data_IF_673072380286
#
_entry.id   IF_673072380286
#
_cell.length_a   1.000
_cell.length_b   1.000
_cell.length_c   1.000
_cell.angle_alpha   90.00
_cell.angle_beta   90.00
_cell.angle_gamma   90.00
#
_symmetry.space_group_name_H-M   'P 1'
#
loop_
_entity.id
_entity.type
_entity.pdbx_description
1 polymer ?
#
# COMPACT_ATOMS: atom_id res chain seq x y z
N UNK A 1 6.81 -11.11 4.44
CA UNK A 1 5.85 -9.72 4.55
C UNK A 1 5.84 -9.09 2.51
N UNK A 2 6.69 -10.10 1.97
CA UNK A 2 6.76 -9.30 0.45
C UNK A 2 5.61 -10.38 -0.37
N UNK A 3 5.75 -11.83 0.08
CA UNK A 3 4.20 -12.80 -0.40
C UNK A 3 2.80 -11.96 -0.13
N UNK A 4 3.13 -11.23 0.83
CA UNK A 4 1.46 -10.36 0.96
C UNK A 4 1.49 -8.93 0.63
N UNK A 5 2.72 -8.34 0.47
CA UNK A 5 2.68 -6.58 0.44
C UNK A 5 2.28 -6.93 -1.21
N UNK A 6 3.69 -7.64 -1.57
CA UNK A 6 3.59 -7.26 -3.27
C UNK A 6 2.35 -7.52 -3.97
N UNK A 7 1.89 -8.80 -4.14
CA UNK A 7 0.83 -9.07 -4.84
C UNK A 7 -0.51 -8.41 -4.17
N UNK A 8 -0.76 -7.69 -2.92
CA UNK A 8 -1.93 -6.98 -3.16
C UNK A 8 -1.90 -5.70 -3.63
N UNK A 9 -0.59 -5.12 -3.61
CA UNK A 9 0.01 -3.80 -3.84
C UNK A 9 -0.37 -4.00 -5.80
N UNK A 10 0.20 -4.93 -6.42
CA UNK A 10 0.12 -5.25 -7.71
C UNK A 10 -0.94 -5.65 -8.43
N UNK A 11 -1.89 -5.98 -7.45
CA UNK A 11 -3.39 -6.38 -7.81
C UNK A 11 -3.98 -4.98 -7.83
N UNK A 12 -3.95 -4.48 -6.95
CA UNK A 12 -4.78 -3.29 -6.41
C UNK A 12 -4.47 -2.05 -7.43
N UNK A 13 -3.30 -1.93 -8.04
CA UNK A 13 -2.92 -0.72 -8.50
C UNK A 13 -2.78 -1.02 -10.34
N UNK A 14 -3.17 -2.44 -10.74
CA UNK A 14 -3.41 -2.94 -11.78
C UNK A 14 -4.57 -2.90 -12.04
N UNK A 15 -5.78 -2.96 -11.05
CA UNK A 15 -7.21 -2.88 -10.98
C UNK A 15 -7.29 -1.59 -11.43
N UNK A 16 -7.06 -0.10 -10.94
CA UNK A 16 -6.80 1.15 -10.53
C UNK A 16 -6.47 1.48 -12.11
N UNK A 17 -5.50 1.39 -12.44
CA UNK A 17 -4.79 1.43 -13.68
C UNK A 17 -5.83 1.12 -14.58
N UNK A 18 -6.60 -0.44 -14.84
CA UNK A 18 -7.22 -0.57 -15.69
C UNK A 18 -8.89 -0.03 -15.93
N UNK A 19 -8.83 0.91 -14.67
CA UNK A 19 -10.64 1.84 -14.66
C UNK A 19 -11.25 1.63 -13.41
N UNK A 20 -10.96 0.56 -12.88
CA UNK A 20 -11.37 -0.20 -11.63
C UNK A 20 -12.11 -1.67 -12.08
N UNK A 21 -12.63 -2.32 -10.86
CA UNK A 21 -13.36 -3.55 -10.80
C UNK A 21 -14.58 -3.26 -11.61
N UNK A 22 -15.06 -4.23 -12.56
CA UNK A 22 -16.02 -4.81 -13.54
C UNK A 22 -16.95 -5.28 -13.01
N UNK A 23 -16.93 -6.33 -12.18
CA UNK A 23 -17.80 -7.65 -11.18
C UNK A 23 -17.20 -7.11 -10.43
N UNK A 24 -18.34 -8.29 -9.21
CA UNK A 24 -18.70 -8.60 -7.79
C UNK A 24 -17.23 -9.19 -7.58
N UNK A 25 -16.51 -10.27 -8.30
CA UNK A 25 -15.14 -10.64 -8.23
C UNK A 25 -14.28 -10.12 -8.32
N UNK A 26 -13.88 -8.79 -8.55
CA UNK A 26 -13.19 -8.20 -8.82
C UNK A 26 -13.33 -7.00 -7.94
N UNK A 27 -14.27 -6.17 -7.71
CA UNK A 27 -14.72 -5.76 -6.21
C UNK A 27 -14.24 -6.49 -5.11
N UNK A 28 -14.51 -7.89 -4.80
CA UNK A 28 -13.86 -8.74 -3.54
C UNK A 28 -12.61 -8.61 -3.59
N UNK A 29 -11.97 -8.65 -4.76
CA UNK A 29 -10.21 -8.97 -4.90
C UNK A 29 -9.69 -7.49 -4.53
N UNK A 30 -10.34 -6.23 -4.84
CA UNK A 30 -9.76 -5.26 -4.51
C UNK A 30 -9.80 -4.66 -3.08
N UNK A 31 -11.05 -5.32 -2.35
CA UNK A 31 -11.00 -4.90 -0.72
C UNK A 31 -10.48 -6.29 -0.47
N UNK A 32 -10.40 -7.48 -0.09
CA UNK A 32 -9.05 -8.45 0.06
C UNK A 32 -7.78 -7.62 0.10
N UNK A 33 -7.16 -7.09 -1.36
CA UNK A 33 -6.10 -6.14 -1.42
C UNK A 33 -5.78 -5.51 -0.42
N UNK A 34 -6.62 -4.79 -0.51
CA UNK A 34 -6.25 -3.33 0.29
C UNK A 34 -6.43 -3.63 2.07
N UNK A 35 -7.45 -4.66 2.30
CA UNK A 35 -7.36 -4.76 3.76
C UNK A 35 -5.84 -5.42 4.12
N UNK A 36 -5.24 -6.38 3.49
CA UNK A 36 -4.05 -7.28 3.85
C UNK A 36 -2.84 -5.74 3.69
N UNK A 37 -2.92 -5.02 2.67
CA UNK A 37 -1.55 -3.79 2.93
C UNK A 37 -2.18 -3.07 4.20
N UNK A 38 -3.46 -2.75 4.54
CA UNK A 38 -3.90 -2.17 5.60
C UNK A 38 -3.26 -2.57 6.97
N UNK A 39 -3.64 -4.42 7.06
CA UNK A 39 -3.27 -5.18 8.15
C UNK A 39 -1.68 -5.73 7.58
N UNK A 40 -1.05 -5.12 6.86
CA UNK A 40 0.61 -5.35 6.82
C UNK A 40 1.03 -4.79 7.46
N UNK A 41 1.06 -3.33 6.82
CA UNK A 41 1.03 -1.77 8.03
C UNK A 41 1.31 -2.44 9.61
N UNK A 42 -0.25 -2.42 10.01
CA UNK A 42 0.03 -2.93 11.73
C UNK A 42 0.82 -4.01 12.11
N UNK A 43 1.07 -5.18 11.21
CA UNK A 43 2.15 -6.30 11.45
C UNK A 43 3.57 -5.37 11.65
N UNK A 44 3.67 -4.38 10.63
CA UNK A 44 5.03 -3.57 10.67
C UNK A 44 5.40 -3.13 11.97
N UNK A 45 3.93 -2.83 12.44
CA UNK A 45 4.48 -2.01 13.85
C UNK A 45 4.94 -2.53 14.93
N UNK A 46 3.62 -4.02 14.89
CA UNK A 46 4.03 -4.93 16.01
C UNK A 46 4.99 -5.53 16.37
N UNK A 47 5.94 -5.74 15.04
CA UNK A 47 7.24 -7.16 15.03
C UNK A 47 8.11 -6.28 15.61
N UNK A 48 8.34 -4.89 15.55
CA UNK A 48 9.80 -4.06 15.92
C UNK A 48 9.42 -3.96 17.29
N UNK A 49 10.48 -4.30 17.80
CA UNK A 49 10.79 -4.02 19.11
C UNK A 49 11.04 -2.61 19.45
N UNK A 50 11.35 -1.83 18.94
CA UNK A 50 11.54 -0.40 19.01
C UNK A 50 11.20 0.35 17.67
N UNK A 51 10.49 0.65 17.00
CA UNK A 51 10.27 1.68 15.88
C UNK A 51 11.22 2.75 15.65
N UNK A 52 11.61 3.09 14.82
CA UNK A 52 12.22 4.41 14.90
C UNK A 52 11.18 5.26 14.65
N UNK A 53 10.89 6.42 14.68
CA UNK A 53 9.53 7.77 14.75
C UNK A 53 9.21 7.99 13.04
N UNK A 54 10.17 7.49 12.07
CA UNK A 54 10.13 7.86 10.83
C UNK A 54 9.50 6.64 10.56
N UNK A 55 9.91 5.32 10.71
CA UNK A 55 9.12 3.97 10.67
C UNK A 55 7.83 4.00 10.81
N UNK A 56 7.18 4.33 12.20
CA UNK A 56 6.02 4.46 12.60
C UNK A 56 5.19 5.23 11.64
N UNK A 57 5.86 6.46 11.30
CA UNK A 57 4.90 7.66 10.81
C UNK A 57 4.73 7.20 9.25
N UNK A 58 5.66 6.86 8.62
CA UNK A 58 5.83 5.99 7.10
C UNK A 58 4.75 4.77 6.98
N UNK A 59 4.81 4.38 8.34
CA UNK A 59 3.67 2.92 8.16
C UNK A 59 2.37 2.89 8.32
N UNK A 60 1.99 3.65 9.35
CA UNK A 60 0.91 4.79 9.20
C UNK A 60 0.07 5.08 7.51
N UNK A 61 1.16 5.35 7.05
CA UNK A 61 1.08 6.02 5.53
C UNK A 61 0.52 4.84 4.45
N UNK A 62 0.89 3.53 4.76
CA UNK A 62 0.37 2.44 4.22
C UNK A 62 -1.19 1.98 4.67
N UNK A 63 -1.16 1.85 6.40
CA UNK A 63 -2.17 1.79 7.19
C UNK A 63 -3.48 2.47 6.15
N UNK A 64 -3.20 3.95 6.25
CA UNK A 64 -4.61 4.63 5.74
C UNK A 64 -4.70 4.82 4.33
N UNK A 65 -3.72 4.39 3.80
CA UNK A 65 -4.04 4.20 2.82
C UNK A 65 -4.86 2.55 1.75
N UNK A 66 -4.27 1.83 2.48
CA UNK A 66 -5.01 0.47 2.22
C UNK A 66 -6.64 0.29 3.78
N UNK A 67 -6.88 1.34 4.22
CA UNK A 67 -8.00 1.77 4.59
C UNK A 67 -8.88 2.67 3.79
N UNK A 68 -8.12 3.45 3.33
CA UNK A 68 -9.01 4.68 2.38
C UNK A 68 -9.44 3.47 1.07
N UNK A 69 -8.59 2.52 1.12
CA UNK A 69 -8.89 1.83 -0.69
C UNK A 69 -9.61 0.65 -0.49
N UNK A 70 -9.83 0.30 1.07
CA UNK A 70 -10.91 -0.50 1.26
C UNK A 70 -12.58 -0.29 1.70
N UNK A 71 -12.43 0.90 2.04
CA UNK A 71 -13.63 1.75 2.00
C UNK A 71 -14.36 2.13 0.55
N UNK A 72 -13.02 2.76 -0.21
CA UNK A 72 -13.54 2.78 -1.69
C UNK A 72 -13.89 1.75 -2.36
N UNK A 73 -13.50 0.54 -1.85
CA UNK A 73 -13.73 -0.85 -2.72
C UNK A 73 -15.05 -1.73 -2.09
N UNK A 74 -15.40 -1.00 -0.68
CA UNK A 74 -17.22 -1.60 -0.29
C UNK A 74 -18.01 -0.44 -0.49
N UNK A 75 -17.78 0.63 -1.06
CA UNK A 75 -18.79 1.73 -1.84
C UNK A 75 -18.90 1.36 -2.89
N UNK A 76 -17.90 0.62 -3.57
CA UNK A 76 -17.58 0.37 -5.07
C UNK A 76 -17.64 2.01 -6.24
N UNK A 77 -17.00 2.76 -5.69
CA UNK A 77 -16.59 4.03 -5.87
C UNK A 77 -15.04 3.74 -6.66
N UNK A 78 -15.09 4.33 -7.74
CA UNK A 78 -13.91 3.66 -9.21
C UNK A 78 -13.18 5.39 -9.14
N UNK A 79 -13.99 6.14 -8.90
CA UNK A 79 -13.14 7.41 -8.81
C UNK A 79 -12.56 7.41 -7.21
N UNK A 80 -13.35 6.99 -6.11
CA UNK A 80 -12.13 7.29 -4.79
C UNK A 80 -10.93 5.69 -4.93
N UNK A 81 -11.43 5.05 -5.56
CA UNK A 81 -10.43 4.03 -5.23
C UNK A 81 -9.09 4.48 -6.48
N UNK A 82 -9.76 5.58 -7.56
CA UNK A 82 -8.42 5.91 -8.35
C UNK A 82 -8.04 7.23 -7.57
N UNK A 83 -8.24 7.49 -6.74
CA UNK A 83 -7.51 8.79 -6.12
C UNK A 83 -6.66 8.13 -4.97
N UNK A 84 -6.91 6.76 -4.86
CA UNK A 84 -5.85 5.99 -3.71
C UNK A 84 -4.49 5.84 -4.35
N UNK A 85 -4.58 5.76 -5.71
CA UNK A 85 -3.44 5.37 -5.96
C UNK A 85 -2.07 6.59 -5.70
N UNK A 86 -1.99 7.87 -5.92
CA UNK A 86 -1.15 8.45 -5.18
C UNK A 86 -0.77 8.63 -3.87
N UNK A 87 -1.65 8.14 -3.10
CA UNK A 87 -1.42 7.74 -1.58
C UNK A 87 -0.95 6.59 -1.28
N UNK A 88 -1.15 5.39 -1.91
CA UNK A 88 -0.47 4.09 -2.19
C UNK A 88 1.12 4.07 -2.50
N UNK A 89 0.79 4.84 -3.87
CA UNK A 89 2.80 4.88 -4.04
C UNK A 89 3.32 5.64 -2.93
N UNK A 90 3.24 6.76 -2.92
CA UNK A 90 4.07 7.24 -1.33
C UNK A 90 3.89 6.27 -0.45
N UNK A 91 3.25 5.94 0.00
CA UNK A 91 3.43 4.76 1.35
C UNK A 91 4.54 3.96 1.28
N UNK A 92 4.77 3.38 0.25
CA UNK A 92 5.54 2.54 -0.63
C UNK A 92 7.01 3.10 -0.72
N UNK A 93 6.96 4.31 -1.05
CA UNK A 93 7.96 5.01 -1.67
C UNK A 93 8.81 5.94 -0.77
N UNK A 94 8.24 6.81 0.48
CA UNK A 94 8.71 6.92 1.65
C UNK A 94 9.51 6.44 2.40
N UNK A 95 8.94 5.10 2.97
CA UNK A 95 9.50 4.43 3.59
C UNK A 95 10.70 3.35 2.92
N UNK A 96 10.73 3.26 1.64
CA UNK A 96 11.45 2.10 1.28
C UNK A 96 13.29 3.10 0.74
N UNK A 97 12.64 4.23 0.50
CA UNK A 97 13.60 5.23 0.20
C UNK A 97 14.80 5.55 1.41
N UNK A 98 14.04 5.45 2.56
CA UNK A 98 14.82 5.38 4.08
C UNK A 98 15.31 4.17 4.48
N UNK A 99 14.42 3.08 4.64
CA UNK A 99 14.35 1.79 5.43
C UNK A 99 14.79 0.29 4.68
N UNK A 100 14.73 0.79 2.92
CA UNK A 100 15.41 -0.55 1.75
C UNK A 100 15.80 0.50 0.56
N UNK A 101 16.95 0.35 0.69
CA UNK A 101 18.17 1.55 -0.37
C UNK A 101 18.72 0.26 -1.31
N UNK A 102 18.62 -0.90 -1.34
CA UNK A 102 18.80 -2.02 -2.51
C UNK A 102 17.42 -1.60 -3.44
N UNK A 103 16.09 -1.27 -2.82
CA UNK A 103 14.76 -1.16 -4.23
C UNK A 103 14.85 0.26 -4.28
N UNK A 104 15.54 1.32 -3.33
CA UNK A 104 14.64 2.98 -4.05
C UNK A 104 16.43 3.11 -3.74
N UNK A 105 18.10 3.34 -4.48
CA UNK A 105 19.05 4.01 -4.45
C UNK A 105 18.61 4.77 -4.17
N UNK A 106 19.47 5.94 -3.21
CA UNK A 106 19.79 7.18 -2.96
C UNK A 106 20.61 7.80 -4.43
N UNK A 107 19.62 8.58 -5.08
CA UNK A 107 20.45 9.46 -6.19
C UNK A 107 22.01 9.57 -5.29
N UNK A 108 22.92 9.39 -6.05
CA UNK A 108 24.40 10.08 -5.10
C UNK A 108 25.15 9.03 -4.38
N UNK A 109 25.02 7.95 -4.46
CA UNK A 109 25.81 6.62 -3.50
C UNK A 109 26.59 6.00 -4.82
N UNK A 110 27.76 7.08 -4.66
CA UNK A 110 28.70 6.56 -5.22
C UNK A 110 29.44 4.84 -5.48
N UNK A 111 29.69 4.53 -6.15
CA UNK A 111 30.58 2.90 -6.11
C UNK A 111 31.64 2.89 -5.04
#
# INVERSE_FOLDING_TARGET
MLDLIYPASNDLLLTIFRGGPKDEGEWAAARRSALALAESGNLLLTRSRSPQADWIEDTKLLVDAGAAAYKAAQARDTKALADVREPLDRSCTTCHRQFRPNVFPQQGGSK
#
